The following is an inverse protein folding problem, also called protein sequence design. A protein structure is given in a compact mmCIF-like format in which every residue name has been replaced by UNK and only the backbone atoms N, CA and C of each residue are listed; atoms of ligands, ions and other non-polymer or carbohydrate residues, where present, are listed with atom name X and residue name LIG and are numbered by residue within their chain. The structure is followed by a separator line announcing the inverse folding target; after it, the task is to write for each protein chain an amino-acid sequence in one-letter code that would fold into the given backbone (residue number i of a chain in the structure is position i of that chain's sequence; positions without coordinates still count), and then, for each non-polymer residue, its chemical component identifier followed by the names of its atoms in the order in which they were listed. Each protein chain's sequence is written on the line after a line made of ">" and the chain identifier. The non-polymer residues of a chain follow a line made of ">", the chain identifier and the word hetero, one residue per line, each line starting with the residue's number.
data_IF_543683667121
#
_entry.id   IF_543683667121
#
_cell.length_a   1.000
_cell.length_b   1.000
_cell.length_c   1.000
_cell.angle_alpha   90.00
_cell.angle_beta   90.00
_cell.angle_gamma   90.00
#
_symmetry.space_group_name_H-M   'P 1'
#
loop_
_entity.id
_entity.type
_entity.pdbx_description
1 polymer ?
#
# COMPACT_ATOMS: atom_id res chain seq x y z
N UNK A 1 24.29 -10.67 -8.61
CA UNK A 1 23.59 -10.10 -7.39
C UNK A 1 23.84 -8.57 -7.82
N UNK A 2 22.22 -8.35 -8.39
CA UNK A 2 22.36 -7.20 -8.91
C UNK A 2 22.09 -6.08 -7.60
N UNK A 3 22.43 -4.94 -7.99
CA UNK A 3 21.96 -3.34 -7.28
C UNK A 3 20.59 -3.11 -6.74
N UNK A 4 20.39 -3.55 -5.37
CA UNK A 4 18.75 -2.90 -5.41
C UNK A 4 19.03 -1.55 -5.66
N UNK A 5 18.24 -0.77 -6.40
CA UNK A 5 18.11 0.45 -6.94
C UNK A 5 17.11 0.78 -6.26
N UNK A 6 16.81 2.31 -5.80
CA UNK A 6 15.68 3.10 -4.87
C UNK A 6 15.02 3.80 -5.94
N UNK A 7 13.73 3.77 -5.41
CA UNK A 7 12.92 4.63 -6.27
C UNK A 7 12.64 6.14 -5.40
N UNK A 8 12.48 6.82 -6.07
CA UNK A 8 12.53 8.37 -5.63
C UNK A 8 11.15 8.95 -5.80
N UNK A 9 10.46 8.98 -5.17
CA UNK A 9 9.27 9.60 -4.30
C UNK A 9 9.18 10.83 -4.67
N UNK A 10 8.09 11.29 -5.59
CA UNK A 10 8.19 12.79 -5.28
C UNK A 10 6.79 13.43 -4.55
N UNK A 11 6.85 14.38 -4.50
CA UNK A 11 5.75 15.20 -3.44
C UNK A 11 4.34 14.66 -3.87
N UNK A 12 4.25 14.76 -5.06
CA UNK A 12 2.62 14.24 -5.69
C UNK A 12 2.68 12.70 -5.30
N UNK A 13 3.32 12.03 -4.91
CA UNK A 13 3.11 10.49 -4.54
C UNK A 13 3.53 10.14 -3.17
N UNK A 14 3.46 11.33 -1.89
CA UNK A 14 3.27 11.35 -0.99
C UNK A 14 2.19 11.55 -0.20
N UNK A 15 1.40 10.83 1.08
CA UNK A 15 0.48 11.14 1.47
C UNK A 15 -0.21 12.46 1.85
N UNK A 16 -1.44 12.92 1.78
CA UNK A 16 -1.73 14.37 1.90
C UNK A 16 -2.79 14.75 1.09
N UNK A 17 -3.93 15.07 1.59
CA UNK A 17 -4.65 15.62 1.12
C UNK A 17 -4.27 17.44 0.26
N UNK A 18 -4.32 17.64 -1.01
CA UNK A 18 -3.99 19.14 -1.12
C UNK A 18 -5.22 19.87 -0.87
N UNK A 19 -5.14 21.05 0.08
CA UNK A 19 -6.50 22.10 0.64
C UNK A 19 -7.33 22.47 -0.22
N UNK A 20 -6.67 22.74 -1.60
CA UNK A 20 -7.81 23.26 -2.90
C UNK A 20 -8.37 22.25 -3.43
N UNK A 21 -8.48 20.68 -2.92
CA UNK A 21 -9.41 19.72 -3.51
C UNK A 21 -10.52 19.71 -2.25
N UNK A 22 -10.22 20.37 -1.00
CA UNK A 22 -11.59 20.73 -0.16
C UNK A 22 -12.14 21.33 -0.05
N UNK A 23 -11.96 22.75 -0.65
CA UNK A 23 -12.77 23.86 -0.59
C UNK A 23 -14.15 23.67 -1.43
N UNK A 24 -15.17 23.94 -0.60
CA UNK A 24 -16.84 24.26 -0.92
C UNK A 24 -17.59 22.90 -0.90
N UNK A 25 -16.86 21.62 -0.25
CA UNK A 25 -17.40 20.09 -0.31
C UNK A 25 -18.24 19.63 0.92
N UNK A 26 -18.14 21.04 1.88
CA UNK A 26 -18.76 20.35 3.04
C UNK A 26 -18.34 19.04 4.25
N UNK A 27 -17.21 18.67 3.61
CA UNK A 27 -15.94 17.88 4.13
C UNK A 27 -15.61 18.45 5.22
N UNK A 28 -15.72 18.12 6.65
CA UNK A 28 -14.91 18.19 7.80
C UNK A 28 -13.77 17.44 7.79
N UNK A 29 -12.72 17.52 8.24
CA UNK A 29 -11.28 16.87 8.90
C UNK A 29 -11.34 16.64 10.58
N UNK A 30 -11.38 15.92 10.96
CA UNK A 30 -10.97 14.57 10.33
C UNK A 30 -12.02 13.96 9.92
N UNK A 31 -13.22 14.36 9.84
CA UNK A 31 -14.13 12.83 9.72
C UNK A 31 -14.43 12.83 8.11
N UNK A 32 -13.63 13.25 7.89
CA UNK A 32 -13.64 12.83 6.00
C UNK A 32 -12.98 11.61 5.81
N UNK A 33 -11.83 11.32 7.12
CA UNK A 33 -10.82 10.35 7.20
C UNK A 33 -11.58 9.00 7.99
N UNK A 34 -12.94 9.25 8.36
CA UNK A 34 -13.57 7.67 9.61
C UNK A 34 -14.67 7.53 8.88
N UNK A 35 -15.46 8.19 8.04
CA UNK A 35 -16.48 7.09 7.59
C UNK A 35 -17.49 7.10 6.18
N UNK A 36 -17.42 5.89 5.94
CA UNK A 36 -17.82 5.42 4.66
C UNK A 36 -18.12 6.50 3.54
N UNK A 37 -19.20 6.94 3.83
CA UNK A 37 -19.89 8.40 2.82
C UNK A 37 -19.34 9.04 2.82
N UNK A 38 -17.93 10.08 3.39
CA UNK A 38 -17.29 10.84 3.37
C UNK A 38 -15.95 10.42 2.90
N UNK A 39 -15.41 9.33 2.70
CA UNK A 39 -14.29 8.46 2.10
C UNK A 39 -14.86 8.54 1.18
N UNK A 40 -15.92 8.14 0.30
CA UNK A 40 -16.50 8.09 -0.96
C UNK A 40 -16.46 9.05 -2.15
N UNK A 41 -16.87 9.93 -0.80
CA UNK A 41 -17.78 11.78 -1.63
C UNK A 41 -15.67 12.30 -2.19
N UNK A 42 -14.92 11.75 -0.86
CA UNK A 42 -13.39 12.36 -0.94
C UNK A 42 -12.67 11.82 -2.41
N UNK A 43 -12.86 10.29 -2.34
CA UNK A 43 -12.34 9.78 -3.43
C UNK A 43 -12.50 9.97 -4.81
N UNK A 44 -14.00 10.18 -4.95
CA UNK A 44 -14.31 10.43 -6.46
C UNK A 44 -14.17 12.16 -6.52
N UNK A 45 -13.97 13.08 -5.67
CA UNK A 45 -13.84 14.22 -5.38
C UNK A 45 -12.09 14.67 -6.12
N UNK A 46 -11.25 13.76 -5.55
CA UNK A 46 -10.03 13.79 -5.85
C UNK A 46 -9.81 13.26 -7.30
N UNK A 47 -10.54 12.10 -7.87
CA UNK A 47 -10.48 11.37 -8.62
C UNK A 47 -10.89 12.32 -10.20
N UNK A 48 -11.57 13.43 -10.00
CA UNK A 48 -11.95 14.40 -10.72
C UNK A 48 -11.30 15.23 -10.61
N UNK A 49 -10.76 16.26 -9.84
CA UNK A 49 -9.64 17.34 -9.91
C UNK A 49 -8.71 16.71 -10.30
N UNK A 50 -7.95 15.35 -9.73
CA UNK A 50 -6.23 14.69 -10.51
C UNK A 50 -6.70 14.63 -12.19
N UNK A 51 -7.55 14.27 -12.89
CA UNK A 51 -8.44 13.64 -13.58
C UNK A 51 -7.78 12.60 -13.57
N UNK A 52 -8.09 11.50 -12.78
CA UNK A 52 -7.47 10.18 -12.63
C UNK A 52 -9.13 9.76 -13.45
N UNK A 53 -8.34 8.18 -13.48
CA UNK A 53 -9.61 7.11 -13.74
C UNK A 53 -9.61 5.93 -12.44
N UNK A 54 -9.10 6.20 -11.77
CA UNK A 54 -9.07 5.23 -10.61
C UNK A 54 -9.99 6.16 -9.19
N UNK A 55 -10.41 5.99 -7.95
CA UNK A 55 -10.98 6.24 -6.66
C UNK A 55 -9.53 5.36 -6.04
N UNK A 56 -8.57 6.32 -5.26
CA UNK A 56 -7.81 6.15 -3.67
C UNK A 56 -8.58 5.88 -2.51
N UNK A 57 -8.69 4.85 -1.82
CA UNK A 57 -8.50 4.58 -0.72
C UNK A 57 -7.33 3.83 0.22
N UNK A 58 -7.26 3.63 1.34
CA UNK A 58 -7.71 5.00 2.12
C UNK A 58 -6.62 6.20 1.98
N UNK A 59 -7.06 7.29 2.32
CA UNK A 59 -5.92 8.51 2.22
C UNK A 59 -4.11 8.58 3.25
N UNK A 60 -4.23 7.71 3.74
CA UNK A 60 -3.19 7.21 4.68
C UNK A 60 -2.48 5.31 4.73
N UNK A 61 -1.47 5.41 5.94
CA UNK A 61 -1.03 4.00 6.27
C UNK A 61 -1.10 4.00 7.68
N UNK A 62 -2.45 4.12 8.40
CA UNK A 62 -2.16 4.18 9.84
C UNK A 62 -3.54 3.41 9.82
N UNK A 63 -4.33 2.73 8.54
CA UNK A 63 -5.71 1.38 9.45
C UNK A 63 -5.14 0.50 9.59
N UNK A 64 -4.34 -0.02 9.66
CA UNK A 64 -3.59 -1.42 10.05
C UNK A 64 -3.29 -1.57 11.41
N UNK A 65 -2.27 -0.69 11.75
CA UNK A 65 -1.68 -0.05 12.94
C UNK A 65 -2.86 -0.11 13.80
N UNK A 66 -3.87 0.87 13.35
CA UNK A 66 -4.79 1.36 14.69
C UNK A 66 -5.66 0.57 14.75
N UNK A 67 -5.90 -0.58 13.71
CA UNK A 67 -6.74 -1.82 14.28
C UNK A 67 -6.27 -2.29 14.89
N UNK A 68 -4.99 -2.57 15.36
CA UNK A 68 -4.25 -3.14 16.10
C UNK A 68 -4.08 -2.66 17.56
N UNK A 69 -4.57 -1.75 17.62
CA UNK A 69 -4.51 -0.38 19.10
C UNK A 69 -3.65 0.62 19.06
N UNK A 70 -3.70 1.08 17.60
CA UNK A 70 -2.44 2.13 17.15
C UNK A 70 -2.77 2.94 18.01
N UNK A 71 -1.77 4.17 17.85
CA UNK A 71 -1.97 5.54 18.53
C UNK A 71 -2.15 6.51 17.32
N UNK A 72 -3.50 6.97 17.06
CA UNK A 72 -3.56 8.14 15.54
C UNK A 72 -4.09 8.91 16.00
N UNK A 73 -2.75 10.26 15.25
CA UNK A 73 -3.21 11.82 15.58
C UNK A 73 -4.09 11.91 13.62
N UNK A 74 -5.55 11.73 13.82
CA UNK A 74 -6.06 12.30 12.52
C UNK A 74 -5.94 12.99 11.59
N UNK A 75 -5.21 14.27 12.37
CA UNK A 75 -4.77 15.60 11.82
C UNK A 75 -6.23 16.45 11.25
N UNK A 76 -5.98 16.69 10.11
CA UNK A 76 -6.14 17.55 9.42
C UNK A 76 -6.39 17.51 7.90
N UNK A 77 -7.13 18.10 6.74
CA UNK A 77 -6.70 18.39 5.50
C UNK A 77 -5.48 18.47 4.85
N UNK A 78 -4.09 19.47 5.90
CA UNK A 78 -3.45 19.32 5.21
C UNK A 78 -2.24 17.85 5.74
N UNK A 79 -2.44 17.53 6.63
CA UNK A 79 -1.45 16.46 7.25
C UNK A 79 -1.75 15.05 7.43
N UNK A 80 -3.21 14.84 6.97
CA UNK A 80 -3.64 13.68 7.32
C UNK A 80 -3.38 12.94 8.68
N UNK A 81 -4.20 11.75 8.41
CA UNK A 81 -3.82 10.50 9.73
C UNK A 81 -2.48 10.65 9.62
N UNK A 82 -1.73 10.38 10.91
CA UNK A 82 -0.57 9.60 11.24
C UNK A 82 0.02 9.27 12.77
N UNK A 83 0.72 8.38 12.90
CA UNK A 83 1.46 7.96 13.82
C UNK A 83 1.19 9.38 15.37
N UNK A 84 0.53 8.52 16.76
CA UNK A 84 0.19 10.00 17.39
C UNK A 84 0.99 9.69 18.34
N UNK A 85 1.28 8.46 19.00
CA UNK A 85 2.72 7.53 19.90
C UNK A 85 3.01 6.28 19.33
N UNK A 86 3.78 5.80 19.99
CA UNK A 86 3.88 4.35 20.32
C UNK A 86 3.48 3.53 21.25
N UNK A 87 3.15 3.00 21.51
CA UNK A 87 2.37 1.35 21.54
C UNK A 87 3.46 0.61 22.21
N UNK A 88 4.35 0.20 21.54
CA UNK A 88 5.39 -0.84 22.33
C UNK A 88 6.75 -0.07 22.13
N UNK A 89 7.52 -0.41 23.11
CA UNK A 89 8.74 0.05 23.42
C UNK A 89 10.34 -0.68 23.13
N UNK A 90 9.47 -2.68 22.96
CA UNK A 90 10.48 -3.25 21.82
C UNK A 90 9.66 -4.22 21.22
N UNK A 91 10.52 -5.00 20.61
CA UNK A 91 9.61 -5.68 19.03
C UNK A 91 8.96 -7.26 19.43
N UNK A 92 9.44 -7.76 20.70
CA UNK A 92 8.46 -8.99 21.47
C UNK A 92 7.18 -8.41 21.76
N UNK A 93 7.45 -7.31 22.22
CA UNK A 93 5.38 -6.92 22.88
C UNK A 93 4.74 -6.78 21.32
N UNK A 94 5.21 -6.62 20.11
CA UNK A 94 4.47 -6.07 18.92
C UNK A 94 3.86 -8.08 18.98
N UNK A 95 4.37 -8.94 19.50
CA UNK A 95 4.09 -10.34 18.86
C UNK A 95 2.56 -10.48 20.41
N UNK A 96 2.01 -9.06 20.76
CA UNK A 96 1.17 -9.57 22.41
C UNK A 96 0.06 -8.57 21.40
N UNK A 97 0.40 -8.14 20.67
CA UNK A 97 -0.84 -7.07 20.15
C UNK A 97 -1.67 -8.05 19.39
N UNK A 98 -3.06 -7.69 19.53
CA UNK A 98 -4.39 -8.00 18.91
C UNK A 98 -4.17 -8.28 17.37
N UNK A 99 -4.57 -8.99 16.97
CA UNK A 99 -4.67 -9.20 15.88
C UNK A 99 -5.91 -8.43 15.24
N UNK A 100 -5.94 -7.73 13.53
CA UNK A 100 -6.87 -6.48 13.19
C UNK A 100 -7.96 -7.11 13.16
N UNK A 101 -9.01 -6.75 14.14
CA UNK A 101 -10.02 -6.41 13.92
C UNK A 101 -10.95 -5.35 12.76
N UNK A 102 -11.48 -6.35 11.61
CA UNK A 102 -11.43 -5.89 10.48
C UNK A 102 -13.04 -5.69 10.62
N UNK A 103 -13.66 -5.31 11.65
CA UNK A 103 -15.17 -5.19 11.81
C UNK A 103 -15.54 -4.13 12.03
N UNK A 104 -14.91 -2.84 12.94
CA UNK A 104 -14.64 -1.76 13.84
C UNK A 104 -13.97 -0.87 12.89
N UNK A 105 -14.19 0.39 13.48
CA UNK A 105 -13.07 1.37 12.77
C UNK A 105 -12.88 2.41 11.46
N UNK A 106 -12.20 3.05 11.64
CA UNK A 106 -11.67 3.17 9.90
C UNK A 106 -11.75 1.96 9.04
N UNK A 107 -10.50 1.01 9.36
CA UNK A 107 -10.64 -0.36 8.63
C UNK A 107 -12.08 -0.90 7.87
N UNK A 108 -12.94 -0.79 8.44
CA UNK A 108 -14.14 -1.43 8.16
C UNK A 108 -14.57 -0.39 7.34
N UNK A 109 -15.01 0.83 7.80
CA UNK A 109 -15.49 1.81 7.15
C UNK A 109 -14.80 2.22 6.11
N UNK A 110 -13.32 1.86 5.37
CA UNK A 110 -12.64 1.95 4.06
C UNK A 110 -13.28 0.78 3.77
N UNK A 111 -13.37 -0.61 3.89
CA UNK A 111 -13.56 -1.60 3.03
C UNK A 111 -14.84 -0.93 2.51
N UNK A 112 -15.99 -0.84 3.28
CA UNK A 112 -17.25 -0.30 2.83
C UNK A 112 -17.37 0.65 1.88
N UNK A 113 -16.45 1.28 1.81
CA UNK A 113 -16.11 2.63 0.71
C UNK A 113 -15.89 1.82 -0.24
N UNK A 114 -14.66 1.16 -0.31
CA UNK A 114 -14.47 0.60 -1.20
C UNK A 114 -15.52 -0.17 -2.24
N UNK A 115 -16.72 -1.14 -1.42
CA UNK A 115 -17.70 -1.89 -1.93
C UNK A 115 -18.59 -1.02 -2.22
N UNK A 116 -18.92 0.98 -1.95
CA UNK A 116 -19.69 1.13 -2.49
C UNK A 116 -19.32 2.13 -3.81
N UNK A 117 -17.59 2.22 -3.72
CA UNK A 117 -17.63 2.74 -5.06
C UNK A 117 -17.87 1.75 -6.27
N UNK A 118 -17.33 0.61 -5.93
CA UNK A 118 -17.13 -0.44 -6.51
C UNK A 118 -18.81 -0.81 -7.41
N UNK A 119 -19.94 -0.70 -6.20
CA UNK A 119 -21.11 -0.91 -6.48
C UNK A 119 -21.46 0.30 -7.68
N UNK A 120 -21.09 1.62 -7.68
CA UNK A 120 -21.33 2.66 -8.52
C UNK A 120 -20.68 2.64 -9.63
N UNK A 121 -19.87 1.51 -9.84
CA UNK A 121 -19.11 1.35 -11.18
C UNK A 121 -17.79 2.15 -11.06
N UNK A 122 -16.94 2.34 -10.03
CA UNK A 122 -15.55 2.63 -10.15
C UNK A 122 -14.34 2.15 -9.94
N UNK A 123 -13.68 1.99 -10.69
CA UNK A 123 -12.31 1.40 -10.20
C UNK A 123 -11.49 1.47 -8.97
N UNK A 124 -11.47 0.75 -8.27
CA UNK A 124 -10.80 1.17 -6.89
C UNK A 124 -9.11 1.20 -6.50
N UNK A 125 -7.79 1.47 -6.28
CA UNK A 125 -7.22 1.49 -6.01
C UNK A 125 -6.90 1.62 -4.54
N UNK A 126 -6.74 0.05 -3.91
CA UNK A 126 -7.19 -0.09 -2.44
C UNK A 126 -5.57 -0.34 -2.09
N UNK A 127 -4.93 0.60 -0.99
CA UNK A 127 -3.38 0.59 -0.04
C UNK A 127 -3.28 -0.01 0.79
N UNK A 128 -2.55 -0.53 0.60
CA UNK A 128 -2.33 -1.92 1.88
C UNK A 128 -0.47 -1.63 2.35
N UNK A 129 -0.64 -0.99 3.38
CA UNK A 129 0.63 -0.96 4.25
C UNK A 129 1.40 -2.35 4.39
N UNK A 130 2.80 -2.39 4.29
CA UNK A 130 3.76 -3.44 4.43
C UNK A 130 4.27 -3.42 5.77
N UNK A 131 4.90 -4.12 6.14
CA UNK A 131 5.15 -4.43 7.64
C UNK A 131 6.00 -3.07 8.22
N UNK A 132 6.97 -2.62 7.94
CA UNK A 132 8.01 -1.28 8.17
C UNK A 132 7.00 -0.04 8.43
N UNK A 133 5.97 -0.10 7.34
CA UNK A 133 4.85 1.42 7.29
C UNK A 133 4.16 1.00 8.85
N UNK A 134 3.63 -0.24 8.84
CA UNK A 134 2.96 -0.26 10.24
C UNK A 134 3.36 -0.45 11.36
N UNK A 135 4.58 -0.68 11.49
CA UNK A 135 5.73 -0.60 12.52
C UNK A 135 6.19 0.68 12.94
N UNK A 136 6.06 1.56 11.85
CA UNK A 136 6.74 2.94 12.41
C UNK A 136 4.98 3.78 12.74
N UNK A 137 4.29 3.26 12.69
CA UNK A 137 3.20 3.59 13.84
C UNK A 137 3.00 2.59 15.23
N UNK A 138 3.48 2.00 15.69
CA UNK A 138 3.09 1.08 16.22
C UNK A 138 4.39 1.22 17.27
N UNK A 139 5.71 1.26 16.80
CA UNK A 139 7.09 1.47 17.91
C UNK A 139 7.94 2.51 16.94
N UNK A 140 8.93 2.88 17.71
CA UNK A 140 9.84 3.67 17.31
C UNK A 140 10.95 3.12 16.40
N UNK A 141 11.44 3.46 15.55
CA UNK A 141 12.23 2.75 14.20
C UNK A 141 13.36 1.96 15.11
N UNK A 142 13.85 3.15 15.84
CA UNK A 142 15.22 2.96 16.53
C UNK A 142 14.97 1.23 17.25
N UNK A 143 13.92 0.59 17.97
CA UNK A 143 13.91 -0.60 18.12
C UNK A 143 13.37 -1.49 17.53
N UNK A 144 13.12 -1.40 16.15
CA UNK A 144 12.95 -1.86 14.90
C UNK A 144 14.07 -2.74 14.38
N UNK A 145 15.23 -1.84 13.76
CA UNK A 145 16.16 -1.48 13.34
C UNK A 145 16.96 -2.02 14.54
N UNK A 146 17.40 -2.06 16.05
CA UNK A 146 17.88 -2.67 17.00
C UNK A 146 17.91 -4.12 17.14
N UNK A 147 16.09 -4.44 16.60
CA UNK A 147 15.25 -5.69 16.95
C UNK A 147 16.37 -6.44 15.18
N UNK A 148 16.39 -6.01 14.75
CA UNK A 148 16.50 -6.57 13.29
C UNK A 148 17.91 -6.95 13.35
N UNK A 149 18.75 -6.27 14.07
CA UNK A 149 20.23 -6.23 13.64
C UNK A 149 20.61 -7.53 15.56
N UNK A 150 19.83 -7.53 16.60
CA UNK A 150 20.07 -8.34 17.59
C UNK A 150 19.03 -9.16 17.94
N UNK A 151 18.12 -9.24 17.36
CA UNK A 151 17.43 -9.93 17.74
C UNK A 151 16.44 -11.07 16.40
N UNK A 152 16.69 -11.22 15.29
CA UNK A 152 16.50 -11.40 14.04
C UNK A 152 15.50 -12.25 13.51
N UNK A 153 15.54 -13.64 14.88
CA UNK A 153 14.69 -14.48 15.04
C UNK A 153 13.05 -14.14 15.69
N UNK A 154 12.91 -13.25 16.41
CA UNK A 154 11.96 -12.42 16.66
C UNK A 154 11.50 -11.50 15.99
N UNK A 155 12.13 -10.99 15.16
CA UNK A 155 11.62 -9.92 13.62
C UNK A 155 11.24 -10.76 12.95
N UNK A 156 11.69 -11.55 12.29
CA UNK A 156 11.15 -13.31 11.39
C UNK A 156 9.58 -13.26 12.09
N UNK A 157 9.53 -13.46 13.22
CA UNK A 157 8.08 -14.05 13.71
C UNK A 157 7.25 -12.66 13.66
N UNK A 158 7.80 -11.65 13.93
CA UNK A 158 6.97 -10.02 13.74
C UNK A 158 6.27 -10.07 12.81
N UNK A 159 7.28 -10.30 11.22
CA UNK A 159 7.29 -9.92 10.06
C UNK A 159 6.01 -10.73 9.56
N UNK A 160 6.28 -11.97 10.04
CA UNK A 160 4.67 -12.79 9.97
C UNK A 160 3.48 -12.80 10.24
N UNK A 161 3.90 -12.27 11.50
CA UNK A 161 2.27 -11.54 12.32
C UNK A 161 1.56 -10.63 11.15
N UNK A 162 2.68 -9.95 11.11
CA UNK A 162 1.93 -8.96 10.52
C UNK A 162 1.45 -9.37 8.72
N UNK A 163 2.50 -10.24 8.29
CA UNK A 163 1.57 -10.44 6.75
C UNK A 163 0.97 -11.17 6.91
N UNK A 164 0.87 -12.40 7.77
CA UNK A 164 -0.49 -12.89 7.79
C UNK A 164 -1.47 -12.47 8.41
N UNK A 165 -1.70 -11.15 9.07
CA UNK A 165 -2.67 -9.89 9.10
C UNK A 165 -2.87 -9.00 7.77
N UNK A 166 -1.92 -8.87 7.22
CA UNK A 166 -1.54 -7.88 6.13
C UNK A 166 -2.79 -8.60 4.50
N UNK A 167 -2.49 -10.39 4.42
CA UNK A 167 -2.77 -11.14 3.80
C UNK A 167 -3.99 -11.38 4.04
N UNK A 168 -5.05 -11.37 4.75
CA UNK A 168 -6.45 -11.61 5.23
C UNK A 168 -6.79 -10.23 4.67
N UNK A 169 -6.18 -9.39 5.48
CA UNK A 169 -6.95 -7.54 5.13
C UNK A 169 -6.88 -7.47 3.04
N UNK A 170 -5.61 -8.23 2.85
CA UNK A 170 -6.25 -7.56 1.16
C UNK A 170 -6.88 -8.83 0.86
N UNK A 171 -7.09 -10.26 1.30
CA UNK A 171 -8.59 -11.22 1.19
C UNK A 171 -10.02 -10.53 1.02
N UNK A 172 -9.95 -9.70 2.12
CA UNK A 172 -10.94 -8.70 2.33
C UNK A 172 -11.06 -7.52 1.39
N UNK A 173 -9.87 -6.84 1.13
CA UNK A 173 -9.81 -5.83 0.34
C UNK A 173 -10.84 -6.24 -0.95
N UNK A 174 -10.48 -7.29 -1.46
CA UNK A 174 -10.74 -7.92 -2.75
C UNK A 174 -12.42 -8.98 -2.31
N UNK A 175 -12.81 -9.64 -1.63
CA UNK A 175 -14.43 -9.83 -1.12
C UNK A 175 -15.21 -8.05 -1.12
N UNK A 176 -14.75 -7.14 -1.14
CA UNK A 176 -15.53 -6.27 -0.77
C UNK A 176 -15.17 -5.74 -1.97
N UNK A 177 -14.72 -6.15 -3.07
CA UNK A 177 -14.70 -5.89 -4.74
C UNK A 177 -13.69 -4.67 -5.28
N UNK A 178 -12.54 -4.69 -4.26
CA UNK A 178 -11.41 -4.00 -4.86
C UNK A 178 -10.76 -4.68 -5.55
N UNK A 179 -10.79 -3.97 -6.97
CA UNK A 179 -10.08 -4.44 -8.14
C UNK A 179 -8.38 -4.34 -8.46
N UNK A 180 -8.00 -3.12 -7.84
CA UNK A 180 -6.14 -2.86 -7.82
C UNK A 180 -6.03 -3.15 -6.06
N UNK A 181 -5.12 -3.97 -5.90
CA UNK A 181 -4.74 -4.02 -4.46
C UNK A 181 -3.43 -3.31 -4.19
N UNK A 182 -3.05 -2.09 -3.85
CA UNK A 182 -1.70 -1.49 -3.87
C UNK A 182 -1.01 -1.82 -2.44
N UNK A 183 -0.10 -2.51 -2.83
CA UNK A 183 1.07 -3.25 -1.35
C UNK A 183 2.06 -1.97 -1.53
N UNK A 184 2.04 -1.50 -0.44
CA UNK A 184 3.66 -0.51 -0.38
C UNK A 184 4.22 -0.37 1.36
N UNK A 185 5.40 -0.58 0.99
CA UNK A 185 6.05 -0.72 2.31
C UNK A 185 7.35 0.10 2.45
N UNK A 186 6.60 1.43 2.04
CA UNK A 186 7.85 2.66 1.97
C UNK A 186 9.05 3.17 3.35
N UNK A 187 8.20 2.98 4.68
CA UNK A 187 9.20 2.42 5.66
C UNK A 187 10.39 1.96 5.57
N UNK A 188 10.10 1.11 4.91
CA UNK A 188 11.21 -0.27 4.63
C UNK A 188 12.26 -0.32 3.83
N UNK A 189 12.03 1.25 2.64
CA UNK A 189 12.77 1.22 1.89
C UNK A 189 14.72 1.08 1.63
N UNK A 190 15.43 0.86 0.67
CA UNK A 190 16.66 0.55 0.85
C UNK A 190 17.50 1.79 1.09
N UNK A 191 17.01 3.14 0.93
CA UNK A 191 17.49 4.24 1.28
C UNK A 191 17.63 4.48 2.92
N UNK A 192 16.56 3.51 3.70
CA UNK A 192 16.55 3.54 5.25
C UNK A 192 17.18 2.34 5.90
N UNK A 193 16.64 1.30 5.24
CA UNK A 193 17.44 -0.15 5.30
C UNK A 193 18.93 -0.54 4.66
N UNK A 194 19.23 0.45 4.20
CA UNK A 194 20.76 -0.15 3.50
C UNK A 194 20.52 -1.42 2.88
N UNK A 195 21.16 -1.84 1.80
CA UNK A 195 21.46 -2.92 1.19
C UNK A 195 21.55 -3.97 1.09
N UNK A 196 22.43 -4.28 2.66
CA UNK A 196 22.43 -5.99 3.11
C UNK A 196 20.86 -6.24 3.30
N UNK A 197 20.87 -5.47 4.21
CA UNK A 197 19.46 -5.24 5.61
C UNK A 197 18.17 -5.39 4.53
N UNK A 198 17.59 -4.66 3.62
CA UNK A 198 16.59 -4.61 2.21
C UNK A 198 16.85 -6.06 1.91
N UNK A 199 18.03 -6.32 1.14
CA UNK A 199 17.79 -7.84 0.84
C UNK A 199 17.57 -9.05 1.57
N UNK A 200 18.11 -8.89 3.07
CA UNK A 200 17.81 -9.93 3.81
C UNK A 200 15.72 -9.79 4.16
N UNK A 201 15.43 -9.04 4.09
CA UNK A 201 13.88 -8.66 3.97
C UNK A 201 13.52 -9.12 2.78
N UNK A 202 13.81 -9.12 2.04
CA UNK A 202 13.44 -9.20 0.46
C UNK A 202 13.38 -10.62 0.42
N UNK A 203 14.42 -11.28 0.13
CA UNK A 203 14.77 -12.59 0.56
C UNK A 203 13.69 -13.38 1.26
N UNK A 204 13.67 -13.33 2.38
CA UNK A 204 13.23 -14.04 4.04
C UNK A 204 11.99 -14.27 4.46
N UNK A 205 11.29 -12.47 3.67
CA UNK A 205 10.00 -12.19 4.02
C UNK A 205 9.03 -12.10 2.46
N UNK A 206 9.50 -10.83 1.75
CA UNK A 206 9.32 -9.88 0.85
C UNK A 206 8.58 -10.72 0.13
N UNK A 207 9.85 -11.41 -0.65
CA UNK A 207 9.51 -12.72 -1.67
C UNK A 207 8.34 -13.56 -1.44
N UNK A 208 8.85 -14.48 -0.63
CA UNK A 208 7.84 -15.66 0.33
C UNK A 208 6.42 -15.25 0.46
N UNK A 209 5.81 -14.07 1.22
CA UNK A 209 5.02 -13.45 1.58
C UNK A 209 4.36 -12.87 0.01
N UNK A 210 5.04 -12.32 -0.87
CA UNK A 210 4.52 -11.86 -2.54
C UNK A 210 3.70 -12.90 -2.88
N UNK A 211 4.64 -14.31 -2.53
CA UNK A 211 3.71 -15.64 -3.44
C UNK A 211 2.45 -16.39 -2.87
N UNK A 212 2.63 -16.04 -1.95
CA UNK A 212 1.38 -15.85 -1.53
C UNK A 212 0.19 -14.62 -1.63
N UNK A 213 0.34 -13.50 -1.92
CA UNK A 213 -0.25 -12.69 -2.68
C UNK A 213 -0.61 -12.51 -3.87
N UNK A 214 0.57 -13.20 -4.44
CA UNK A 214 -0.01 -13.68 -6.00
C UNK A 214 -1.19 -14.30 -6.30
N UNK A 215 -1.42 -15.37 -5.55
CA UNK A 215 -3.15 -16.32 -5.60
C UNK A 215 -4.31 -15.25 -5.18
N UNK A 216 -4.18 -13.87 -4.63
CA UNK A 216 -5.26 -13.01 -4.81
C UNK A 216 -5.48 -12.57 -6.19
N UNK A 217 -4.24 -12.65 -7.37
CA UNK A 217 -4.83 -12.10 -8.82
C UNK A 217 -5.68 -13.29 -9.41
N UNK A 218 -6.26 -12.41 -9.89
CA UNK A 218 -7.46 -13.43 -11.04
C UNK A 218 -7.77 -12.36 -11.99
N UNK A 219 -8.81 -12.76 -12.61
CA UNK A 219 -9.42 -12.18 -13.42
C UNK A 219 -10.66 -10.78 -13.12
N UNK A 220 -10.66 -10.43 -12.11
CA UNK A 220 -11.35 -9.61 -11.45
C UNK A 220 -10.27 -8.68 -10.46
N UNK A 221 -9.27 -8.83 -10.00
CA UNK A 221 -8.35 -8.22 -9.44
C UNK A 221 -6.69 -8.18 -9.65
N UNK A 222 -5.96 -7.21 -10.15
CA UNK A 222 -4.70 -7.17 -10.07
C UNK A 222 -4.05 -6.78 -8.93
N UNK A 223 -2.63 -7.28 -8.24
CA UNK A 223 -1.73 -6.26 -7.19
C UNK A 223 -1.21 -5.73 -7.95
N UNK A 224 -0.88 -4.03 -6.97
CA UNK A 224 -0.04 -3.41 -7.68
C UNK A 224 1.07 -3.08 -6.56
N UNK A 225 2.67 -3.55 -6.75
CA UNK A 225 3.47 -3.41 -6.30
C UNK A 225 4.25 -1.90 -5.99
N UNK A 226 4.60 -1.16 -5.18
CA UNK A 226 5.16 -0.18 -4.61
C UNK A 226 6.20 -0.25 -5.56
N UNK A 227 7.02 0.22 -6.39
CA UNK A 227 7.97 0.63 -7.57
C UNK A 227 9.73 0.46 -6.25
N UNK A 228 9.45 0.97 -5.28
CA UNK A 228 10.71 0.37 -4.10
C UNK A 228 10.63 -1.04 -4.05
N UNK A 229 9.62 -1.67 -3.87
CA UNK A 229 9.41 -3.54 -3.59
C UNK A 229 9.75 -3.61 -4.48
N UNK A 230 8.81 -3.07 -5.92
CA UNK A 230 9.64 -4.31 -7.33
C UNK A 230 11.24 -4.08 -7.44
N UNK A 231 11.59 -3.18 -7.31
CA UNK A 231 12.84 -2.97 -7.50
C UNK A 231 13.92 -3.61 -6.52
N UNK A 232 13.79 -3.77 -5.29
CA UNK A 232 14.14 -4.43 -4.37
C UNK A 232 13.89 -6.07 -4.92
N UNK A 233 13.03 -6.57 -5.24
CA UNK A 233 12.52 -8.44 -5.66
C UNK A 233 13.73 -7.86 -7.31
N UNK A 234 13.74 -7.14 -8.41
CA UNK A 234 14.73 -7.16 -9.55
C UNK A 234 15.97 -7.14 -8.96
N UNK A 235 16.29 -6.48 -7.73
CA UNK A 235 17.82 -6.35 -7.47
C UNK A 235 18.45 -7.35 -6.44
N UNK A 236 17.44 -7.98 -5.99
CA UNK A 236 17.87 -9.43 -5.42
C UNK A 236 17.23 -10.95 -6.32
N UNK A 237 17.05 -10.41 -7.91
CA UNK A 237 16.79 -11.43 -8.78
C UNK A 237 15.85 -12.58 -8.52
N UNK A 238 14.47 -11.90 -7.72
CA UNK A 238 13.53 -12.72 -7.46
C UNK A 238 12.31 -12.54 -7.96
N UNK A 239 12.67 -10.92 -9.03
CA UNK A 239 11.86 -10.60 -9.85
C UNK A 239 12.14 -10.27 -11.31
N UNK A 240 11.56 -10.64 -12.37
CA UNK A 240 12.08 -9.93 -13.70
C UNK A 240 10.41 -9.53 -14.04
N UNK A 241 10.72 -8.16 -14.84
CA UNK A 241 9.89 -7.57 -15.72
C UNK A 241 9.22 -8.33 -16.52
N UNK A 242 8.32 -8.58 -17.58
CA UNK A 242 7.49 -8.83 -18.42
C UNK A 242 6.95 -7.85 -19.34
N UNK A 243 7.37 -7.70 -20.51
CA UNK A 243 7.01 -6.53 -21.36
C UNK A 243 5.63 -7.39 -21.95
N UNK A 244 4.58 -6.43 -21.84
CA UNK A 244 3.22 -6.74 -22.50
C UNK A 244 2.66 -4.66 -23.58
N UNK A 245 3.10 -5.36 -24.87
CA UNK A 245 2.86 -4.49 -25.68
C UNK A 245 0.77 -4.37 -25.96
N UNK A 246 0.60 -2.86 -25.32
CA UNK A 246 -0.37 -2.29 -25.48
C UNK A 246 -1.17 -1.94 -27.08
N UNK A 247 -2.31 -2.31 -26.99
CA UNK A 247 -2.36 -1.12 -28.49
C UNK A 247 -2.48 0.29 -28.77
N UNK A 248 -2.29 0.98 -28.22
CA UNK A 248 -2.20 2.10 -27.56
C UNK A 248 -1.69 3.24 -26.19
N UNK A 249 -0.86 4.20 -26.58
CA UNK A 249 0.33 4.74 -25.97
C UNK A 249 -1.01 5.46 -24.55
N UNK A 250 -1.66 4.71 -22.89
CA UNK A 250 -1.94 4.93 -22.63
C UNK A 250 -1.66 5.64 -20.56
N UNK A 251 -2.29 6.36 -20.21
CA UNK A 251 -2.13 6.17 -18.86
C UNK A 251 -1.40 4.88 -18.47
N UNK A 252 -0.69 5.27 -17.15
CA UNK A 252 -0.45 4.04 -16.23
C UNK A 252 -1.42 3.30 -15.54
N UNK A 253 -2.50 4.39 -14.83
CA UNK A 253 -3.27 3.96 -14.23
C UNK A 253 -4.51 3.09 -14.70
N UNK A 254 -4.78 3.45 -16.30
CA UNK A 254 -5.45 2.69 -17.26
C UNK A 254 -5.45 1.48 -17.84
N UNK A 255 -3.67 1.75 -17.94
CA UNK A 255 -3.11 0.49 -18.61
C UNK A 255 -3.56 -0.78 -17.26
N UNK A 256 -2.87 -0.26 -15.91
CA UNK A 256 -3.16 -1.26 -15.17
C UNK A 256 -4.72 -2.34 -14.85
N UNK A 257 -5.63 -1.48 -14.90
CA UNK A 257 -7.16 -1.34 -15.36
C UNK A 257 -7.25 -2.81 -16.97
N UNK A 258 -6.96 -2.15 -17.77
CA UNK A 258 -6.93 -3.29 -19.14
C UNK A 258 -5.72 -4.67 -18.84
N UNK A 259 -5.37 -4.65 -17.89
CA UNK A 259 -4.02 -5.70 -17.06
C UNK A 259 -4.88 -6.62 -16.06
N UNK A 260 -6.04 -6.42 -15.79
CA UNK A 260 -6.74 -7.31 -15.00
C UNK A 260 -6.95 -8.32 -15.77
N UNK A 261 -6.69 -9.53 -14.84
CA UNK A 261 -6.73 -10.70 -15.66
C UNK A 261 -5.79 -11.87 -16.92
N UNK A 262 -4.78 -10.14 -16.98
CA UNK A 262 -4.16 -10.55 -17.64
C UNK A 262 -2.48 -10.90 -17.32
N UNK A 263 -2.25 -9.71 -16.51
CA UNK A 263 -0.66 -9.64 -15.25
C UNK A 263 -1.35 -9.60 -13.79
N UNK A 264 -0.22 -10.62 -13.12
CA UNK A 264 -0.82 -10.75 -11.75
C UNK A 264 -0.33 -9.20 -10.12
N UNK A 265 0.76 -9.01 -11.14
CA UNK A 265 1.53 -7.75 -10.75
C UNK A 265 1.93 -6.51 -11.54
N UNK A 266 1.91 -5.18 -11.15
CA UNK A 266 2.22 -3.98 -11.96
C UNK A 266 2.86 -4.02 -10.56
N UNK A 267 3.92 -3.06 -11.20
CA UNK A 267 5.26 -1.98 -10.57
C UNK A 267 6.00 -1.79 -10.96
N UNK A 268 5.91 -0.92 -12.09
CA UNK A 268 7.36 -0.32 -13.17
C UNK A 268 6.73 1.26 -12.62
N UNK A 269 6.11 1.54 -12.40
CA UNK A 269 5.76 3.03 -11.65
C UNK A 269 4.64 3.20 -10.50
N UNK A 270 4.70 4.25 -9.62
CA UNK A 270 4.12 4.32 -8.40
C UNK A 270 2.59 4.69 -9.26
N UNK A 271 1.27 4.22 -8.80
CA UNK A 271 0.01 4.74 -9.35
C UNK A 271 -0.77 5.37 -9.06
N UNK A 272 0.40 6.53 -7.65
CA UNK A 272 -0.32 7.91 -7.70
C UNK A 272 0.00 8.62 -8.42
N UNK A 273 1.22 8.23 -9.45
CA UNK A 273 1.77 9.38 -10.62
C UNK A 273 0.48 9.53 -11.57
N UNK A 274 -0.53 10.16 -11.26
CA UNK A 274 -2.01 9.92 -12.65
C UNK A 274 -1.54 10.71 -13.41
N UNK A 275 -0.45 11.31 -14.05
CA UNK A 275 -0.29 12.04 -15.14
C UNK A 275 0.90 11.39 -15.87
N UNK A 276 1.27 10.09 -15.31
CA UNK A 276 2.02 8.96 -16.19
C UNK A 276 1.99 8.40 -17.35
N UNK A 277 2.19 8.53 -18.33
CA UNK A 277 2.08 7.75 -19.70
C UNK A 277 3.18 6.88 -19.85
N UNK A 278 2.52 5.89 -20.41
CA UNK A 278 3.25 4.44 -20.52
C UNK A 278 4.31 4.94 -22.14
N UNK A 279 5.91 4.48 -22.14
CA UNK A 279 6.49 5.15 -23.10
C UNK A 279 6.56 3.95 -24.26
N UNK A 280 6.04 4.08 -25.71
CA UNK A 280 6.10 3.30 -26.49
C UNK A 280 4.28 2.04 -26.39
N UNK A 281 3.67 2.28 -25.38
CA UNK A 281 2.33 1.44 -24.98
C UNK A 281 2.95 -0.08 -24.57
N UNK A 282 4.31 0.28 -23.73
CA UNK A 282 4.99 -1.07 -23.11
C UNK A 282 5.02 -0.89 -21.92
N UNK A 283 3.35 -1.74 -21.04
CA UNK A 283 3.40 -2.27 -19.53
C UNK A 283 4.58 -3.72 -19.51
N UNK A 284 4.84 -3.21 -18.31
CA UNK A 284 5.73 -4.14 -17.72
C UNK A 284 5.04 -5.09 -16.37
N UNK A 285 4.82 -6.37 -16.63
CA UNK A 285 4.03 -6.83 -15.48
C UNK A 285 5.33 -7.32 -14.41
N UNK A 286 5.57 -7.58 -13.13
CA UNK A 286 6.76 -8.27 -12.18
C UNK A 286 6.01 -9.34 -12.35
N UNK A 287 6.84 -10.57 -12.80
CA UNK A 287 7.08 -11.84 -12.56
C UNK A 287 7.97 -12.43 -10.96
N UNK A 288 7.23 -12.54 -10.41
CA UNK A 288 8.07 -13.76 -9.29
C UNK A 288 8.65 -14.39 -10.04
N UNK A 289 9.99 -15.33 -9.90
CA UNK A 289 10.97 -16.07 -10.17
C UNK A 289 10.65 -17.42 -9.05
#
# INVERSE_FOLDING_TARGET
>A
MGDIKDFNCTYDNSAGIRSEVTEGLGLTFPDAYTHCDTMVTLSKMLKEKDKAVICELPFCHTLEAEAMGGIINLGNEIAGPRAGGYVCTDVEEILNLPDMDFTKGRIQETLLACKKLREEGEHVVFEVAGPFTILNVLIDARYVFKGMRKKPEVMEKVFWKLGDQILKYMELVKEYGGDLISYADSSGGVNILGPKMMEAVTVNFTYPFLKKVEQLADDQTMILLCPKTTLALIGTEKAKFVDHQLEEPIGYAQACIHMIGKAHFAGQMCIKNVGYHLNHGIFKEVKLL
#
